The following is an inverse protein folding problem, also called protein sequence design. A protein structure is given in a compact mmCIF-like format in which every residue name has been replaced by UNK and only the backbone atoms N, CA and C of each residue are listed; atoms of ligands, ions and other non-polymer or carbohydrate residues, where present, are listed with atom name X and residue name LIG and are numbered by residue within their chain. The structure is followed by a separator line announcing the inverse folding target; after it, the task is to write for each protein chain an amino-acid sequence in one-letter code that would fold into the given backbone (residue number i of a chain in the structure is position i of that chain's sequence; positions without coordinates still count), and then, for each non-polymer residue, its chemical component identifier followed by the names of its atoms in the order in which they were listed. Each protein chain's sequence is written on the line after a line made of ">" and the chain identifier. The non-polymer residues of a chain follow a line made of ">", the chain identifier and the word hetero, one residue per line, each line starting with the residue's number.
data_IF_444068864660
#
_entry.id   IF_444068864660
#
_cell.length_a   1.000
_cell.length_b   1.000
_cell.length_c   1.000
_cell.angle_alpha   90.00
_cell.angle_beta   90.00
_cell.angle_gamma   90.00
#
_symmetry.space_group_name_H-M   'P 1'
#
loop_
_entity.id
_entity.type
_entity.pdbx_description
1 polymer ?
#
# COMPACT_ATOMS: atom_id res chain seq x y z
N UNK A 1 -22.22 -13.76 -8.59
CA UNK A 1 -21.67 -12.90 -7.74
C UNK A 1 -20.62 -11.60 -7.95
N UNK A 2 -20.93 -10.20 -7.52
CA UNK A 2 -20.00 -9.09 -7.87
C UNK A 2 -19.28 -9.08 -6.85
N UNK A 3 -18.31 -9.03 -6.88
CA UNK A 3 -17.19 -8.66 -5.52
C UNK A 3 -16.58 -7.10 -5.60
N UNK A 4 -16.85 -5.79 -4.84
CA UNK A 4 -16.57 -4.97 -4.81
C UNK A 4 -14.94 -4.89 -3.81
N UNK A 5 -13.73 -5.04 -4.04
CA UNK A 5 -13.05 -4.44 -3.49
C UNK A 5 -12.32 -3.43 -3.33
N UNK A 6 -11.99 -3.19 -2.19
CA UNK A 6 -11.00 -2.54 -1.50
C UNK A 6 -9.54 -2.29 -2.09
N UNK A 7 -8.98 -1.49 -1.43
CA UNK A 7 -7.47 -1.61 -1.28
C UNK A 7 -6.79 -2.82 -0.94
N UNK A 8 -6.43 -3.62 -2.04
CA UNK A 8 -5.42 -4.89 -1.72
C UNK A 8 -4.13 -5.11 -1.40
N UNK A 9 -3.67 -4.98 -0.15
CA UNK A 9 -2.48 -4.43 0.71
C UNK A 9 -1.91 -6.13 0.32
N UNK A 10 -0.37 -6.43 0.87
CA UNK A 10 0.31 -7.10 0.50
C UNK A 10 0.16 -8.66 1.68
N UNK A 11 0.61 -9.48 0.96
CA UNK A 11 0.29 -10.81 1.71
C UNK A 11 0.48 -11.09 3.37
N UNK A 12 -0.38 -11.13 3.93
CA UNK A 12 -0.40 -10.99 5.42
C UNK A 12 0.94 -12.09 6.02
N UNK A 13 1.43 -13.10 5.52
CA UNK A 13 2.07 -13.97 5.71
C UNK A 13 3.55 -13.71 5.30
N UNK A 14 3.51 -13.78 3.65
CA UNK A 14 5.05 -13.57 3.11
C UNK A 14 5.21 -12.12 2.55
N UNK A 15 4.25 -11.40 2.59
CA UNK A 15 4.50 -9.71 2.16
C UNK A 15 4.45 -10.06 0.54
N UNK A 16 4.17 -10.84 0.10
CA UNK A 16 4.09 -10.88 -1.39
C UNK A 16 3.16 -9.70 -2.12
N UNK A 17 3.47 -9.22 -2.74
CA UNK A 17 2.69 -7.19 -3.42
C UNK A 17 3.14 -7.07 -4.87
N UNK A 18 2.07 -6.61 -5.14
CA UNK A 18 2.20 -6.19 -6.68
C UNK A 18 3.58 -4.71 -6.29
N UNK A 19 4.32 -5.18 -7.16
CA UNK A 19 5.22 -4.39 -7.44
C UNK A 19 4.88 -2.93 -7.82
N UNK A 20 3.96 -2.88 -8.90
CA UNK A 20 3.36 -1.79 -9.69
C UNK A 20 2.16 -0.95 -8.99
N UNK A 21 1.76 -1.54 -7.75
CA UNK A 21 0.56 -0.81 -6.97
C UNK A 21 0.83 0.86 -6.11
N UNK A 22 0.07 1.30 -6.52
CA UNK A 22 0.71 3.04 -5.68
C UNK A 22 1.18 2.91 -4.81
N UNK A 23 0.51 2.13 -3.95
CA UNK A 23 0.59 2.34 -2.24
C UNK A 23 2.77 1.36 -2.15
N UNK A 24 2.73 0.16 -3.05
CA UNK A 24 3.58 -0.28 -2.97
C UNK A 24 5.12 0.61 -3.73
N UNK A 25 4.52 1.28 -4.41
CA UNK A 25 5.98 2.46 -4.92
C UNK A 25 5.78 3.46 -4.39
N UNK A 26 4.86 3.94 -3.65
CA UNK A 26 4.82 5.40 -2.50
C UNK A 26 6.13 4.58 -1.62
N UNK A 27 5.98 3.20 -0.75
CA UNK A 27 6.03 2.77 -0.24
C UNK A 27 8.18 2.95 -0.17
N UNK A 28 8.28 1.93 -1.47
CA UNK A 28 9.55 1.78 -1.94
C UNK A 28 10.65 3.34 -2.59
N UNK A 29 9.88 4.53 -2.96
CA UNK A 29 10.22 5.64 -2.99
C UNK A 29 10.48 6.32 -1.52
N UNK A 30 9.77 6.63 -0.17
CA UNK A 30 9.76 7.06 0.80
C UNK A 30 11.16 6.12 1.33
N UNK A 31 11.42 4.46 1.29
CA UNK A 31 12.41 4.08 1.54
C UNK A 31 13.82 4.18 0.73
N UNK A 32 13.23 4.46 -0.73
CA UNK A 32 14.47 5.23 -1.38
C UNK A 32 15.06 6.30 -1.19
N UNK A 33 14.40 7.80 -0.73
CA UNK A 33 14.62 8.74 0.21
C UNK A 33 15.07 8.92 1.04
N UNK A 34 15.08 7.50 2.16
CA UNK A 34 15.10 7.89 3.62
C UNK A 34 14.04 8.99 4.28
N UNK A 35 13.20 9.25 3.54
CA UNK A 35 11.93 10.42 3.84
C UNK A 35 11.06 10.42 3.36
N UNK A 36 10.00 10.68 4.33
CA UNK A 36 8.67 10.75 3.72
C UNK A 36 7.80 12.15 4.13
N UNK A 37 6.67 12.54 3.57
CA UNK A 37 6.28 13.87 3.84
C UNK A 37 5.39 13.57 5.59
N UNK A 38 5.08 15.22 5.89
CA UNK A 38 4.69 15.24 7.17
C UNK A 38 3.38 14.37 7.01
N UNK A 39 2.72 15.33 6.16
CA UNK A 39 1.38 15.07 6.33
C UNK A 39 0.58 13.65 5.74
N UNK A 40 1.99 12.82 5.58
CA UNK A 40 1.38 11.78 5.14
C UNK A 40 1.41 11.21 6.48
N UNK A 41 1.57 11.49 8.18
CA UNK A 41 1.44 10.49 9.02
C UNK A 41 -0.13 10.64 9.81
N UNK A 42 -0.98 11.94 9.11
CA UNK A 42 -2.14 12.06 8.82
C UNK A 42 -2.83 11.20 8.14
N UNK A 43 -2.40 10.24 7.16
CA UNK A 43 -3.45 9.78 6.52
C UNK A 43 -3.70 8.22 6.72
N UNK A 44 -4.84 7.64 6.50
CA UNK A 44 -5.15 6.42 7.13
C UNK A 44 -5.18 6.11 5.46
N UNK A 45 -5.28 4.08 5.40
CA UNK A 45 -4.88 3.01 4.71
C UNK A 45 -6.21 2.13 5.35
N UNK A 46 -7.21 1.69 3.70
CA UNK A 46 -8.26 0.91 4.20
C UNK A 46 -8.41 -0.06 3.20
N UNK A 47 -7.33 -1.12 3.74
CA UNK A 47 -6.82 -2.03 3.01
C UNK A 47 -7.11 -3.53 3.49
N UNK A 48 -7.49 -4.33 3.14
CA UNK A 48 -7.26 -5.91 3.20
C UNK A 48 -6.10 -6.44 2.90
N UNK A 49 -5.26 -7.71 3.09
CA UNK A 49 -4.54 -8.21 2.76
C UNK A 49 -5.04 -9.16 1.21
N UNK A 50 -4.13 -9.11 0.16
CA UNK A 50 -4.71 -10.24 -0.24
C UNK A 50 -4.52 -11.60 -0.67
N UNK A 51 -4.44 -12.63 0.83
CA UNK A 51 -5.13 -14.02 1.09
C UNK A 51 -6.18 -13.36 2.05
N UNK A 52 -6.10 -12.94 2.36
CA UNK A 52 -7.38 -12.56 3.32
C UNK A 52 -8.81 -12.22 2.97
N UNK A 53 -8.57 -11.39 1.56
CA UNK A 53 -9.34 -11.18 0.15
C UNK A 53 -9.62 -12.28 -0.52
N UNK A 54 -8.50 -12.86 -0.73
CA UNK A 54 -9.17 -14.43 -1.57
C UNK A 54 -9.82 -15.45 -0.88
N UNK A 55 -9.77 -15.30 0.47
CA UNK A 55 -10.61 -16.26 1.25
C UNK A 55 -11.52 -15.95 1.53
N UNK A 56 -11.69 -14.65 1.70
CA UNK A 56 -13.45 -14.23 1.39
C UNK A 56 -14.27 -14.11 0.74
N UNK A 57 -14.00 -14.18 -1.11
CA UNK A 57 -14.34 -14.65 -2.23
C UNK A 57 -14.66 -15.60 -2.41
N UNK A 58 -14.10 -17.03 -1.87
CA UNK A 58 -13.84 -18.58 -1.92
C UNK A 58 -15.02 -18.49 -1.27
N UNK A 59 -15.10 -18.13 -0.13
CA UNK A 59 -15.89 -18.25 1.15
C UNK A 59 -17.09 -17.74 0.51
N UNK A 60 -17.35 -16.87 0.33
CA UNK A 60 -18.63 -15.73 -0.30
C UNK A 60 -19.25 -16.62 -1.61
N UNK A 61 -18.47 -17.02 -2.74
CA UNK A 61 -18.67 -17.97 -3.63
C UNK A 61 -19.04 -19.16 -2.99
N UNK A 62 -19.39 -20.13 -2.68
CA UNK A 62 -19.37 -21.12 -1.87
C UNK A 62 -20.84 -20.86 -1.09
N UNK A 63 -20.96 -19.65 -0.39
CA UNK A 63 -22.59 -19.69 0.04
C UNK A 63 -23.72 -19.71 -0.97
N UNK A 64 -24.27 -20.90 -1.06
CA UNK A 64 -25.58 -21.50 -1.64
C UNK A 64 -26.33 -20.49 -1.08
N UNK A 65 -26.91 -19.33 -2.18
CA UNK A 65 -27.77 -18.14 -1.67
C UNK A 65 -28.45 -18.89 -3.14
N UNK A 66 -29.90 -18.54 -2.79
CA UNK A 66 -31.34 -18.87 -3.89
C UNK A 66 -30.85 -17.54 -4.74
N UNK A 67 -30.47 -16.60 -4.39
CA UNK A 67 -30.44 -15.73 -5.68
C UNK A 67 -29.32 -15.39 -6.44
N UNK A 68 -29.31 -15.48 -7.67
CA UNK A 68 -28.50 -15.22 -8.43
C UNK A 68 -28.31 -13.57 -8.39
N UNK A 69 -26.77 -13.26 -7.97
CA UNK A 69 -26.42 -11.72 -8.58
C UNK A 69 -26.09 -10.94 -7.34
N UNK A 70 -25.78 -11.54 -6.08
CA UNK A 70 -25.43 -10.93 -5.03
C UNK A 70 -24.10 -10.04 -5.23
N UNK A 71 -24.27 -9.17 -4.45
CA UNK A 71 -23.27 -7.98 -4.53
C UNK A 71 -22.61 -7.97 -3.28
N UNK A 72 -20.93 -7.92 -2.83
CA UNK A 72 -20.34 -8.26 -1.58
C UNK A 72 -19.55 -6.97 -2.05
N UNK A 73 -19.20 -6.28 -0.71
CA UNK A 73 -18.01 -5.56 -0.88
C UNK A 73 -17.27 -6.25 0.18
N UNK A 74 -16.07 -6.44 -0.01
CA UNK A 74 -15.23 -6.85 0.16
C UNK A 74 -13.71 -5.41 0.87
N UNK A 75 -14.06 -4.99 2.28
CA UNK A 75 -13.54 -4.12 2.53
C UNK A 75 -13.01 -4.11 3.69
N UNK A 76 -12.29 -3.20 4.78
CA UNK A 76 -12.05 -3.25 6.21
C UNK A 76 -12.79 -2.23 6.47
N UNK A 77 -13.99 -2.77 7.34
CA UNK A 77 -14.77 -1.84 7.51
C UNK A 77 -14.50 -1.10 9.20
N UNK A 78 -13.59 -1.50 9.80
CA UNK A 78 -13.61 -1.12 11.26
C UNK A 78 -12.45 -0.73 11.80
N UNK A 79 -11.19 -1.02 10.84
CA UNK A 79 -9.68 -0.96 11.37
C UNK A 79 -8.81 -0.04 9.96
N UNK A 80 -8.91 1.21 10.18
CA UNK A 80 -8.10 1.57 8.91
C UNK A 80 -6.46 1.78 9.47
N UNK A 81 -5.83 1.19 8.22
CA UNK A 81 -4.30 1.29 8.68
C UNK A 81 -3.69 2.70 8.69
N UNK A 82 -2.98 3.72 10.12
CA UNK A 82 -2.31 3.86 10.23
C UNK A 82 -1.47 4.40 9.71
N UNK A 83 -0.57 5.60 8.45
CA UNK A 83 0.19 5.37 8.08
C UNK A 83 1.63 5.80 8.98
N UNK A 84 1.49 6.64 9.84
CA UNK A 84 2.29 6.59 11.30
C UNK A 84 2.71 4.85 12.06
N UNK A 85 2.01 4.06 11.74
CA UNK A 85 1.80 2.61 12.10
C UNK A 85 3.45 1.88 11.37
N UNK A 86 2.85 2.71 10.30
CA UNK A 86 3.71 1.83 8.78
C UNK A 86 5.23 2.20 9.31
N UNK A 87 5.10 3.53 9.21
CA UNK A 87 6.62 4.44 9.88
C UNK A 87 7.39 3.45 10.95
N UNK A 88 6.15 3.26 11.93
CA UNK A 88 6.68 2.39 12.92
C UNK A 88 7.81 1.36 12.70
N UNK A 89 6.43 0.67 12.02
CA UNK A 89 7.11 -0.40 11.60
C UNK A 89 8.34 -0.71 10.64
N UNK A 90 8.68 0.41 9.75
CA UNK A 90 9.82 0.60 9.26
C UNK A 90 11.20 1.06 10.22
N UNK A 91 10.66 1.79 11.14
CA UNK A 91 11.81 1.95 11.98
C UNK A 91 12.21 0.71 13.10
N UNK A 92 11.32 0.25 13.32
CA UNK A 92 11.41 -1.56 13.71
C UNK A 92 12.17 -2.23 12.67
N UNK A 93 12.20 -2.26 11.73
CA UNK A 93 13.25 -2.78 10.93
C UNK A 93 14.25 -2.50 10.65
N UNK A 94 14.50 -1.16 11.49
CA UNK A 94 16.25 -0.82 11.46
C UNK A 94 15.98 0.23 9.84
N UNK A 95 14.96 0.85 9.86
CA UNK A 95 14.51 1.99 8.47
C UNK A 95 14.80 3.37 9.22
N UNK A 96 16.07 4.42 8.94
CA UNK A 96 16.14 5.74 9.62
C UNK A 96 15.02 6.25 8.49
N UNK A 97 14.04 7.15 8.99
CA UNK A 97 13.33 8.07 8.05
C UNK A 97 13.67 9.17 8.69
N UNK A 98 13.35 10.47 7.41
CA UNK A 98 13.22 11.52 8.64
C UNK A 98 11.63 12.19 7.72
N UNK A 99 10.84 12.82 8.58
CA UNK A 99 9.62 13.94 8.18
C UNK A 99 10.32 14.96 7.67
N UNK A 100 9.50 14.97 6.77
CA UNK A 100 10.14 16.30 5.58
C UNK A 100 8.75 17.50 5.04
N UNK A 101 9.30 18.50 4.70
CA UNK A 101 7.85 19.08 4.51
C UNK A 101 7.39 18.53 2.90
N UNK A 102 6.21 18.69 2.39
CA UNK A 102 5.63 18.09 1.07
C UNK A 102 6.30 18.72 0.00
N UNK A 103 6.49 20.04 0.04
CA UNK A 103 7.31 21.18 -0.95
C UNK A 103 8.88 20.02 -1.45
N UNK A 104 9.71 20.23 -0.36
CA UNK A 104 10.38 19.44 0.03
C UNK A 104 10.77 17.79 -0.59
N UNK A 105 9.74 16.95 -0.19
CA UNK A 105 9.40 15.68 -0.59
C UNK A 105 9.76 15.89 -2.23
N UNK A 106 8.89 16.33 -2.54
CA UNK A 106 8.26 16.66 -4.15
C UNK A 106 9.48 17.02 -4.86
N UNK A 107 10.34 17.90 -4.16
CA UNK A 107 11.96 18.09 -4.99
C UNK A 107 12.78 16.95 -5.05
N UNK A 108 13.10 16.48 -3.65
CA UNK A 108 13.38 15.18 -3.57
C UNK A 108 13.27 13.86 -4.35
N UNK A 109 12.01 13.30 -4.82
CA UNK A 109 11.46 12.85 -5.84
C UNK A 109 12.03 13.07 -7.19
N UNK A 110 12.00 14.28 -7.31
CA UNK A 110 12.06 14.74 -8.67
C UNK A 110 13.48 14.46 -9.27
N UNK A 111 14.46 14.72 -8.35
CA UNK A 111 15.59 14.56 -8.10
C UNK A 111 16.18 13.19 -8.51
N UNK A 112 15.66 12.27 -7.63
CA UNK A 112 15.93 11.03 -8.04
C UNK A 112 15.80 10.20 -9.63
N UNK A 113 14.41 10.77 -9.69
CA UNK A 113 13.72 10.14 -10.91
C UNK A 113 14.43 10.28 -12.28
N UNK A 114 15.18 11.80 -12.16
CA UNK A 114 16.56 11.87 -13.31
C UNK A 114 17.74 11.65 -12.78
N UNK A 115 18.31 11.39 -11.81
CA UNK A 115 19.55 10.41 -11.80
C UNK A 115 19.47 9.18 -12.31
N UNK A 116 18.31 8.38 -12.06
CA UNK A 116 18.11 6.98 -12.52
C UNK A 116 17.77 7.21 -13.70
N UNK A 117 16.80 7.82 -14.47
CA UNK A 117 17.03 8.00 -15.72
C UNK A 117 18.31 8.53 -16.87
N UNK A 118 19.05 8.99 -15.87
CA UNK A 118 20.37 9.54 -16.61
C UNK A 118 21.47 8.23 -16.61
N UNK A 119 21.28 7.32 -15.41
CA UNK A 119 21.73 5.61 -15.20
C UNK A 119 21.46 5.41 -16.75
N UNK A 120 20.17 4.83 -16.54
CA UNK A 120 19.58 3.53 -17.70
C UNK A 120 19.73 4.55 -19.00
N UNK A 121 20.01 5.60 -19.70
CA UNK A 121 20.34 6.27 -20.54
C UNK A 121 22.11 6.06 -21.11
N UNK A 122 22.90 5.46 -19.99
CA UNK A 122 24.60 5.42 -19.62
C UNK A 122 24.62 3.66 -20.17
N UNK A 123 24.06 2.94 -19.73
CA UNK A 123 24.00 1.63 -19.61
C UNK A 123 23.18 1.26 -20.87
#
# INVERSE_FOLDING_TARGET
>A
NIYRLGLICADSITGACNQHDIYTLLIAGIMKMNCYPKSLIQSNLNGLSVDFTAKCIVYLSNLQSNIYGNIYHVINRNNEIKFVDIINGMHNCGIELESVSNDEWKIKMKTINHRDNLLESVS
#
